data_IF_661151868453
#
_entry.id   IF_661151868453
#
_cell.length_a   1.000
_cell.length_b   1.000
_cell.length_c   1.000
_cell.angle_alpha   90.00
_cell.angle_beta   90.00
_cell.angle_gamma   90.00
#
_symmetry.space_group_name_H-M   'P 1'
#
loop_
_entity.id
_entity.type
_entity.pdbx_description
1 polymer ?
#
# COMPACT_ATOMS: atom_id res chain seq x y z
N UNK A 1 6.82 -2.52 -19.73
CA UNK A 1 6.72 -3.80 -19.06
C UNK A 1 5.50 -2.99 -18.44
N UNK A 2 4.11 -4.50 -17.89
CA UNK A 2 3.09 -3.72 -17.08
C UNK A 2 3.90 -3.65 -15.56
N UNK A 3 3.87 -2.99 -14.33
CA UNK A 3 4.22 -3.20 -13.19
C UNK A 3 3.41 -4.09 -12.54
N UNK A 4 4.38 -4.88 -11.44
CA UNK A 4 3.44 -5.55 -10.79
C UNK A 4 2.90 -5.06 -9.52
N UNK A 5 1.72 -4.93 -9.17
CA UNK A 5 1.41 -4.54 -8.31
C UNK A 5 0.16 -4.66 -7.50
N UNK A 6 -0.70 -4.79 -6.78
CA UNK A 6 -1.57 -5.31 -6.15
C UNK A 6 -1.33 -6.40 -5.46
N UNK A 7 -2.51 -7.53 -5.94
CA UNK A 7 -1.65 -8.51 -5.57
C UNK A 7 -0.89 -9.65 -6.31
N UNK A 8 -0.15 -10.23 -5.12
CA UNK A 8 0.83 -10.74 -5.67
C UNK A 8 0.44 -12.11 -7.06
N UNK A 9 1.45 -11.87 -7.84
CA UNK A 9 1.21 -13.33 -8.39
C UNK A 9 2.82 -13.47 -8.90
N UNK A 10 2.66 -15.04 -8.72
CA UNK A 10 4.58 -15.64 -8.83
C UNK A 10 4.30 -15.63 -10.23
N UNK A 11 3.32 -15.58 -11.23
CA UNK A 11 3.68 -15.93 -12.84
C UNK A 11 3.82 -14.63 -13.68
N UNK A 12 3.75 -13.46 -12.47
CA UNK A 12 4.35 -12.20 -13.42
C UNK A 12 5.82 -11.97 -13.37
N UNK A 13 6.80 -11.87 -14.77
CA UNK A 13 7.87 -11.53 -14.32
C UNK A 13 9.15 -10.22 -13.88
N UNK A 14 7.98 -9.29 -13.76
CA UNK A 14 8.10 -8.39 -13.05
C UNK A 14 8.81 -8.45 -11.65
N UNK A 15 9.42 -7.43 -11.21
CA UNK A 15 9.68 -7.43 -9.49
C UNK A 15 8.36 -7.05 -9.21
N UNK A 16 7.88 -7.42 -8.15
CA UNK A 16 6.88 -7.16 -7.04
C UNK A 16 7.30 -6.04 -6.38
N UNK A 17 6.66 -4.82 -6.54
CA UNK A 17 6.41 -3.10 -6.36
C UNK A 17 5.85 -3.44 -4.52
N UNK A 18 6.65 -3.09 -3.16
CA UNK A 18 6.28 -2.82 -2.23
C UNK A 18 6.56 -1.25 -1.65
N UNK A 19 5.02 -0.89 -1.99
CA UNK A 19 5.53 0.66 -0.70
C UNK A 19 5.92 0.46 0.64
N UNK A 20 6.60 1.36 1.55
CA UNK A 20 6.92 1.49 2.78
C UNK A 20 5.89 1.07 3.78
N UNK A 21 4.31 1.21 3.47
CA UNK A 21 3.33 1.27 4.46
C UNK A 21 3.40 -0.60 4.28
N UNK A 22 3.86 -1.10 3.11
CA UNK A 22 3.40 -2.73 3.30
C UNK A 22 4.23 -3.06 3.72
N UNK A 23 5.68 -2.88 4.00
CA UNK A 23 6.86 -3.34 5.12
C UNK A 23 6.38 -3.68 6.49
N UNK A 24 6.25 -1.72 6.72
CA UNK A 24 5.45 -2.14 8.10
C UNK A 24 4.14 -2.41 8.71
N UNK A 25 3.25 -2.97 7.90
CA UNK A 25 2.04 -4.26 7.82
C UNK A 25 2.61 -5.25 8.17
N UNK A 26 3.68 -6.22 7.03
CA UNK A 26 4.63 -7.33 7.58
C UNK A 26 5.21 -6.71 8.88
N UNK A 27 5.90 -5.91 9.29
CA UNK A 27 6.61 -6.30 10.70
C UNK A 27 5.29 -6.40 11.83
N UNK A 28 4.31 -5.31 11.58
CA UNK A 28 2.92 -5.39 12.46
C UNK A 28 1.95 -6.88 12.65
N UNK A 29 2.23 -7.49 11.23
CA UNK A 29 1.47 -8.33 11.09
C UNK A 29 1.51 -9.10 9.80
N UNK A 30 2.58 -10.15 10.09
CA UNK A 30 3.05 -11.32 9.02
C UNK A 30 1.70 -11.82 8.35
N UNK A 31 0.88 -12.59 8.87
CA UNK A 31 -0.70 -13.05 8.51
C UNK A 31 -1.38 -11.51 7.63
N UNK A 32 -1.65 -10.88 8.58
CA UNK A 32 -2.07 -9.73 7.88
C UNK A 32 -2.04 -9.26 6.66
N UNK A 33 -0.43 -9.14 6.39
CA UNK A 33 -0.10 -9.02 5.19
C UNK A 33 -0.06 -9.88 4.15
N UNK A 34 0.45 -11.33 4.20
CA UNK A 34 -0.40 -12.81 3.36
C UNK A 34 -1.54 -12.76 3.07
N UNK A 35 -2.69 -11.52 3.71
CA UNK A 35 -4.17 -12.05 3.42
C UNK A 35 -4.27 -10.63 2.11
N UNK A 36 -3.42 -10.08 2.96
CA UNK A 36 -3.61 -8.66 1.21
C UNK A 36 -3.24 -8.60 0.29
N UNK A 37 -1.61 -9.06 0.90
CA UNK A 37 -0.88 -9.15 -0.64
C UNK A 37 -0.89 -10.23 -1.53
N UNK A 38 -1.18 -11.19 -0.82
CA UNK A 38 -0.86 -13.06 -1.86
C UNK A 38 -2.89 -12.95 -1.38
N UNK A 39 -3.40 -12.94 -0.74
CA UNK A 39 -5.03 -13.59 -0.64
C UNK A 39 -5.76 -12.34 -1.33
N UNK A 40 -5.02 -10.99 -1.24
CA UNK A 40 -5.77 -9.98 -1.89
C UNK A 40 -7.15 -9.41 -1.07
N UNK A 41 -7.26 -9.79 0.15
CA UNK A 41 -8.10 -9.91 0.98
C UNK A 41 -7.88 -8.12 1.72
N UNK A 42 -8.35 -6.99 1.54
CA UNK A 42 -7.80 -5.56 2.12
C UNK A 42 -7.64 -5.56 3.49
N UNK A 43 -7.01 -5.08 3.94
CA UNK A 43 -6.78 -4.86 5.85
C UNK A 43 -8.06 -3.92 5.74
N UNK A 44 -8.89 -3.70 6.75
CA UNK A 44 -9.65 -2.53 7.20
C UNK A 44 -9.23 -1.42 7.29
N UNK A 45 -8.96 -0.40 6.10
CA UNK A 45 -8.73 1.18 6.59
C UNK A 45 -9.38 1.83 7.85
N UNK A 46 -9.22 2.37 8.74
CA UNK A 46 -9.74 3.23 9.28
C UNK A 46 -10.22 4.53 8.81
N UNK A 47 -11.16 5.26 8.71
CA UNK A 47 -11.76 6.67 8.58
C UNK A 47 -10.52 7.46 7.67
N UNK A 48 -10.80 7.88 6.77
CA UNK A 48 -9.69 9.21 5.93
C UNK A 48 -8.57 9.89 6.81
N UNK A 49 -7.75 10.68 6.31
CA UNK A 49 -7.21 11.61 6.79
C UNK A 49 -7.30 13.43 6.20
N UNK A 50 -8.84 13.60 6.07
CA UNK A 50 -8.86 14.54 4.81
C UNK A 50 -7.98 16.01 5.62
N UNK A 51 -7.78 16.20 6.86
CA UNK A 51 -7.30 17.25 7.44
C UNK A 51 -5.42 17.51 6.73
N UNK A 52 -4.94 16.23 7.29
CA UNK A 52 -3.36 16.15 6.91
C UNK A 52 -3.42 15.75 5.08
N UNK A 53 -4.67 15.67 4.26
CA UNK A 53 -4.68 15.77 2.58
C UNK A 53 -4.77 16.81 2.70
N UNK A 54 -5.95 17.68 2.90
CA UNK A 54 -5.87 19.37 3.21
C UNK A 54 -4.41 20.08 3.22
N UNK A 55 -3.81 20.04 4.33
CA UNK A 55 -2.71 20.77 4.88
C UNK A 55 -1.67 20.18 3.33
N UNK A 56 -1.45 19.11 3.27
CA UNK A 56 -0.52 18.76 2.29
C UNK A 56 -0.95 18.97 0.86
N UNK A 57 -1.73 19.24 0.55
CA UNK A 57 -2.60 19.71 -1.04
C UNK A 57 -2.00 21.39 -0.97
N UNK A 58 -2.57 22.38 0.06
CA UNK A 58 -2.50 23.78 0.43
C UNK A 58 -0.78 23.99 0.14
N UNK A 59 -0.14 22.94 1.30
CA UNK A 59 1.60 23.49 1.76
C UNK A 59 2.77 22.82 -0.38
N UNK A 60 1.57 22.10 -0.44
CA UNK A 60 2.49 21.72 -2.36
C UNK A 60 2.44 23.15 -3.04
N UNK A 61 0.65 23.31 -3.34
CA UNK A 61 0.65 24.93 -3.77
C UNK A 61 1.40 25.93 -3.33
N UNK A 62 2.13 26.41 -2.44
CA UNK A 62 2.34 27.85 -1.95
C UNK A 62 3.76 27.38 -2.06
N UNK A 63 4.74 26.03 -2.38
CA UNK A 63 6.34 25.81 -2.05
C UNK A 63 6.50 25.02 -3.04
#
# INVERSE_FOLDING_TARGET
MARHRGTYKPEHPEPYELGRSRIQNFMDCPACFYLDRVKGIPIPSLYGWPLNSATDYLLKKDF
#
